data_IF_183906601306
#
_entry.id   IF_183906601306
#
_cell.length_a   1.000
_cell.length_b   1.000
_cell.length_c   1.000
_cell.angle_alpha   90.00
_cell.angle_beta   90.00
_cell.angle_gamma   90.00
#
_symmetry.space_group_name_H-M   'P 1'
#
loop_
_entity.id
_entity.type
_entity.pdbx_description
1 polymer ?
#
# COMPACT_ATOMS: atom_id res chain seq x y z
N UNK A 1 47.63 -72.50 -1.91
CA UNK A 1 46.29 -71.27 -1.64
C UNK A 1 46.88 -69.85 -1.09
N UNK A 2 46.94 -69.16 -2.10
CA UNK A 2 47.22 -67.90 -2.28
C UNK A 2 46.14 -67.00 -2.86
N UNK A 3 45.05 -66.21 -1.96
CA UNK A 3 44.32 -65.62 -3.06
C UNK A 3 44.64 -64.12 -3.29
N UNK A 4 44.28 -63.83 -4.34
CA UNK A 4 45.32 -61.88 -4.72
C UNK A 4 44.33 -61.24 -4.22
N UNK A 5 44.81 -60.10 -3.52
CA UNK A 5 44.46 -58.33 -3.48
C UNK A 5 43.66 -57.70 -4.68
N UNK A 6 42.26 -57.78 -4.07
CA UNK A 6 41.31 -56.84 -5.44
C UNK A 6 41.63 -55.05 -5.08
N UNK A 7 42.30 -54.46 -5.65
CA UNK A 7 42.27 -52.99 -5.48
C UNK A 7 41.20 -52.44 -6.02
N UNK A 8 40.63 -51.54 -5.10
CA UNK A 8 39.52 -50.66 -5.31
C UNK A 8 40.12 -49.03 -5.97
N UNK A 9 39.90 -48.69 -6.69
CA UNK A 9 40.23 -47.10 -7.59
C UNK A 9 38.98 -46.25 -7.27
N UNK A 10 39.11 -45.50 -6.57
CA UNK A 10 38.03 -44.19 -6.57
C UNK A 10 38.23 -43.42 -7.12
N UNK A 11 37.36 -43.14 -8.26
CA UNK A 11 37.84 -41.95 -9.11
C UNK A 11 37.05 -40.63 -8.53
N UNK A 12 37.34 -39.84 -8.11
CA UNK A 12 37.14 -38.48 -7.55
C UNK A 12 36.37 -37.49 -8.81
N UNK A 13 35.27 -37.17 -8.86
CA UNK A 13 34.75 -36.06 -9.92
C UNK A 13 34.99 -34.85 -9.51
N UNK A 14 35.24 -34.20 -9.76
CA UNK A 14 35.62 -32.97 -9.17
C UNK A 14 34.49 -31.63 -9.90
N UNK A 15 33.90 -31.55 -9.20
CA UNK A 15 33.31 -30.22 -8.93
C UNK A 15 33.46 -29.08 -9.35
N UNK A 16 33.98 -28.15 -10.95
CA UNK A 16 34.63 -26.96 -11.08
C UNK A 16 32.73 -26.18 -10.70
N UNK A 17 33.24 -25.18 -9.62
CA UNK A 17 32.30 -24.05 -9.59
C UNK A 17 32.58 -22.80 -10.47
N UNK A 18 31.94 -22.56 -11.50
CA UNK A 18 31.32 -21.73 -11.87
C UNK A 18 31.32 -19.82 -11.49
N UNK A 19 32.66 -19.73 -10.75
CA UNK A 19 31.96 -18.19 -10.25
C UNK A 19 31.39 -17.02 -11.25
N UNK A 20 30.34 -16.45 -11.04
CA UNK A 20 29.26 -15.76 -11.65
C UNK A 20 30.72 -14.50 -11.68
N UNK A 21 30.86 -13.90 -12.53
CA UNK A 21 32.08 -12.35 -12.45
C UNK A 21 30.93 -11.36 -13.18
N UNK A 22 30.99 -10.20 -11.99
CA UNK A 22 30.29 -9.17 -12.86
C UNK A 22 30.66 -8.46 -13.84
N UNK A 23 29.65 -7.68 -14.72
CA UNK A 23 30.65 -7.31 -15.76
C UNK A 23 30.86 -5.84 -15.93
N UNK A 24 32.21 -5.70 -16.34
CA UNK A 24 33.09 -3.99 -15.79
C UNK A 24 32.41 -3.50 -16.87
N UNK A 25 32.75 -2.12 -17.01
CA UNK A 25 32.79 -0.97 -17.65
C UNK A 25 33.79 -1.38 -19.14
N UNK A 26 34.97 -1.85 -18.70
CA UNK A 26 35.82 -2.34 -19.76
C UNK A 26 35.39 -3.97 -20.71
N UNK A 27 34.91 -4.35 -19.73
CA UNK A 27 33.90 -5.25 -20.83
C UNK A 27 33.12 -5.08 -22.29
N UNK A 28 31.94 -4.03 -21.62
CA UNK A 28 31.42 -2.99 -22.61
C UNK A 28 32.00 -2.66 -23.28
N UNK A 29 33.27 -1.76 -22.91
CA UNK A 29 34.09 -1.37 -24.24
C UNK A 29 34.27 -1.90 -25.45
N UNK A 30 34.83 -3.35 -24.80
CA UNK A 30 35.28 -3.89 -26.27
C UNK A 30 33.74 -4.60 -26.94
N UNK A 31 32.96 -4.27 -26.85
CA UNK A 31 31.69 -4.71 -27.39
C UNK A 31 31.92 -4.02 -28.69
N UNK A 32 31.48 -4.39 -30.02
CA UNK A 32 31.72 -4.06 -31.56
C UNK A 32 30.32 -3.09 -31.44
N UNK A 33 29.33 -3.78 -31.52
CA UNK A 33 28.14 -3.05 -31.64
C UNK A 33 27.68 -2.16 -30.79
N UNK A 34 27.37 -0.27 -31.33
CA UNK A 34 26.61 0.60 -30.24
C UNK A 34 25.80 0.53 -29.95
N UNK A 35 25.19 -0.57 -30.00
CA UNK A 35 22.93 -0.22 -29.34
C UNK A 35 23.93 -1.53 -28.37
N UNK A 36 24.53 -2.65 -28.57
CA UNK A 36 25.29 -3.58 -27.44
C UNK A 36 25.45 -2.88 -26.36
N UNK A 37 26.92 -2.24 -26.79
CA UNK A 37 27.57 -1.56 -25.91
C UNK A 37 26.87 0.13 -24.77
N UNK A 38 25.72 0.41 -25.55
CA UNK A 38 24.93 1.34 -24.95
C UNK A 38 24.11 0.62 -23.57
N UNK A 39 23.71 -0.56 -24.15
CA UNK A 39 22.38 -1.64 -23.12
C UNK A 39 23.52 -2.21 -22.24
N UNK A 40 24.82 -2.58 -22.67
CA UNK A 40 25.76 -2.85 -21.30
C UNK A 40 26.24 -1.78 -20.58
N UNK A 41 26.33 -0.87 -21.12
CA UNK A 41 26.73 0.47 -20.17
C UNK A 41 25.46 1.00 -19.41
N UNK A 42 24.61 1.10 -19.62
CA UNK A 42 23.09 1.07 -19.08
C UNK A 42 23.10 -0.09 -18.04
N UNK A 43 23.19 -1.16 -18.44
CA UNK A 43 23.58 -2.26 -16.55
C UNK A 43 24.38 -1.74 -15.66
N UNK A 44 25.34 -1.55 -15.91
CA UNK A 44 26.22 -1.22 -14.74
C UNK A 44 26.44 0.25 -14.41
N UNK A 45 25.87 1.55 -14.92
CA UNK A 45 25.97 2.53 -14.80
C UNK A 45 24.69 3.65 -14.67
N UNK A 46 23.63 3.12 -15.20
CA UNK A 46 22.68 3.56 -15.38
C UNK A 46 21.79 2.94 -14.01
N UNK A 47 21.49 3.98 -12.87
CA UNK A 47 20.49 3.78 -11.72
C UNK A 47 19.27 2.87 -11.90
N UNK A 48 19.19 1.73 -11.96
CA UNK A 48 17.74 1.63 -12.18
C UNK A 48 16.88 2.36 -11.55
N UNK A 49 15.27 2.52 -12.52
CA UNK A 49 14.68 3.91 -11.84
C UNK A 49 14.37 2.86 -10.56
N UNK A 50 14.75 4.13 -9.77
CA UNK A 50 14.93 3.40 -7.76
C UNK A 50 13.20 2.51 -7.66
N UNK A 51 13.41 1.02 -7.66
CA UNK A 51 11.90 0.70 -7.17
C UNK A 51 11.77 1.38 -5.72
N UNK A 52 10.67 2.39 -6.14
CA UNK A 52 10.21 3.45 -5.19
C UNK A 52 10.86 2.68 -3.75
N UNK A 53 12.01 4.01 -3.65
CA UNK A 53 12.61 3.26 -2.47
C UNK A 53 11.35 3.26 -0.98
N UNK A 54 11.12 1.97 -0.62
CA UNK A 54 10.08 1.40 -0.24
C UNK A 54 10.38 2.18 1.70
N UNK A 55 10.18 3.32 1.62
CA UNK A 55 9.96 4.05 3.00
C UNK A 55 8.20 3.52 2.76
N UNK A 56 8.68 2.31 4.04
CA UNK A 56 7.31 1.08 4.58
C UNK A 56 6.57 2.34 4.52
N UNK A 57 5.25 1.80 3.79
CA UNK A 57 4.09 2.71 3.54
C UNK A 57 3.52 2.60 5.01
N UNK A 58 3.28 3.39 5.95
CA UNK A 58 2.62 2.99 6.75
C UNK A 58 0.95 2.67 6.71
N UNK A 59 0.13 2.43 5.21
CA UNK A 59 -0.88 1.84 5.29
C UNK A 59 -0.96 0.34 5.04
N UNK A 60 -1.89 -0.62 5.78
CA UNK A 60 -2.36 -1.92 5.73
C UNK A 60 -2.67 -2.37 4.73
N UNK A 61 -2.53 -3.08 3.95
CA UNK A 61 -3.70 -3.50 2.78
C UNK A 61 -4.08 -5.27 3.40
N UNK A 62 -5.14 -5.25 2.54
CA UNK A 62 -6.07 -6.73 3.15
C UNK A 62 -6.69 -7.28 2.34
N UNK A 63 -6.88 -8.37 2.39
CA UNK A 63 -7.50 -9.10 0.92
C UNK A 63 -8.30 -10.30 1.94
N UNK A 64 -9.40 -10.13 2.00
CA UNK A 64 -10.27 -10.96 2.72
C UNK A 64 -11.53 -11.65 1.39
N UNK A 65 -11.99 -13.17 1.86
CA UNK A 65 -12.74 -13.24 1.09
C UNK A 65 -14.32 -13.78 2.06
N UNK A 66 -14.99 -13.19 1.12
CA UNK A 66 -16.69 -12.97 1.65
C UNK A 66 -17.11 -14.37 2.03
N UNK A 67 -17.43 -14.76 3.06
CA UNK A 67 -18.23 -15.86 3.45
C UNK A 67 -19.65 -16.25 2.81
N UNK A 68 -20.53 -15.04 2.63
CA UNK A 68 -21.58 -14.67 1.80
C UNK A 68 -21.73 -15.38 0.70
N UNK A 69 -20.60 -14.65 -0.27
CA UNK A 69 -20.60 -14.90 -2.07
C UNK A 69 -19.52 -15.57 -2.41
N UNK A 70 -18.31 -15.03 -1.99
CA UNK A 70 -16.78 -15.99 -2.13
C UNK A 70 -16.25 -14.61 -2.72
N UNK A 71 -16.89 -13.77 -2.97
CA UNK A 71 -16.51 -12.14 -3.64
C UNK A 71 -14.65 -11.81 -2.62
N UNK A 72 -14.21 -11.15 -3.30
CA UNK A 72 -12.73 -11.02 -2.37
C UNK A 72 -13.84 -9.16 -1.81
N UNK A 73 -13.22 -9.21 -0.86
CA UNK A 73 -12.91 -7.77 0.12
C UNK A 73 -11.63 -7.47 0.42
N UNK A 74 -11.38 -6.29 -0.84
CA UNK A 74 -10.36 -5.17 -0.09
C UNK A 74 -10.43 -3.94 0.84
N UNK A 75 -9.59 -3.80 1.52
CA UNK A 75 -9.20 -3.13 2.68
C UNK A 75 -7.85 -2.72 2.67
N UNK A 76 -7.72 -1.06 2.71
CA UNK A 76 -6.62 -0.50 2.79
C UNK A 76 -6.83 0.71 3.63
N UNK A 77 -5.52 0.79 5.27
CA UNK A 77 -5.69 1.61 6.13
C UNK A 77 -4.75 1.94 6.58
N UNK A 78 -4.77 3.57 7.29
CA UNK A 78 -3.86 3.64 8.15
C UNK A 78 -3.98 4.61 8.99
N UNK A 79 -3.46 4.14 10.17
CA UNK A 79 -3.96 4.56 11.79
C UNK A 79 -3.23 5.92 11.69
N UNK A 80 -3.95 6.84 12.45
CA UNK A 80 -2.88 7.88 13.16
C UNK A 80 -2.29 7.57 14.38
N UNK A 81 -1.26 8.40 14.77
CA UNK A 81 -0.49 8.43 15.68
C UNK A 81 -1.40 9.04 17.00
N UNK A 82 -2.66 9.54 16.89
CA UNK A 82 -3.61 10.05 17.89
C UNK A 82 -4.83 9.34 17.82
N UNK A 83 -5.32 9.10 19.17
CA UNK A 83 -6.49 8.67 19.86
C UNK A 83 -6.35 7.31 18.75
N UNK A 84 -5.96 6.51 18.37
CA UNK A 84 -5.98 5.09 17.62
C UNK A 84 -7.56 5.28 16.36
N UNK A 85 -7.15 6.57 16.22
CA UNK A 85 -7.88 6.77 14.45
C UNK A 85 -7.48 6.38 13.64
N UNK A 86 -8.66 5.67 12.65
CA UNK A 86 -8.39 4.35 11.62
C UNK A 86 -9.15 5.66 10.37
N UNK A 87 -8.30 5.71 9.39
CA UNK A 87 -8.93 5.89 8.46
C UNK A 87 -9.14 4.81 7.10
N UNK A 88 -9.92 4.21 7.32
CA UNK A 88 -10.31 3.08 5.84
C UNK A 88 -10.47 3.24 4.75
N UNK A 89 -10.35 2.89 3.67
CA UNK A 89 -11.27 2.33 2.27
C UNK A 89 -11.32 1.11 2.37
N UNK A 90 -12.34 0.75 1.73
CA UNK A 90 -13.21 -0.65 1.58
C UNK A 90 -13.43 -0.56 -0.20
N UNK A 91 -13.42 -1.70 -0.74
CA UNK A 91 -14.00 -2.53 -1.78
C UNK A 91 -14.72 -3.88 -1.20
N UNK A 92 -16.11 -3.85 -0.98
CA UNK A 92 -17.26 -4.97 -0.70
C UNK A 92 -17.85 -5.42 -2.32
N UNK A 93 -18.23 -6.28 -2.25
CA UNK A 93 -19.56 -6.23 -3.82
C UNK A 93 -19.48 -4.98 -4.53
N UNK A 94 -18.06 -4.86 -5.33
CA UNK A 94 -18.08 -3.96 -5.96
C UNK A 94 -18.72 -2.18 -5.32
N UNK A 95 -18.77 -2.16 -4.47
CA UNK A 95 -18.52 -0.68 -3.73
C UNK A 95 -17.75 -0.35 -2.95
N UNK A 96 -17.12 0.64 -3.29
CA UNK A 96 -16.19 1.72 -2.46
C UNK A 96 -17.15 2.30 -1.29
N UNK A 97 -16.34 2.31 -0.31
CA UNK A 97 -16.71 2.99 0.94
C UNK A 97 -15.48 3.65 1.45
N UNK A 98 -15.30 4.65 2.60
CA UNK A 98 -14.31 4.92 2.77
C UNK A 98 -15.05 5.90 4.38
N UNK A 99 -14.45 5.34 5.71
CA UNK A 99 -14.92 5.65 6.64
C UNK A 99 -13.79 6.08 8.17
N UNK A 100 -14.27 6.88 8.70
CA UNK A 100 -12.88 6.98 9.81
C UNK A 100 -13.69 6.45 11.21
N UNK A 101 -12.53 6.20 12.03
CA UNK A 101 -12.90 5.44 13.55
C UNK A 101 -12.21 6.49 14.11
N UNK A 102 -12.37 6.17 15.60
CA UNK A 102 -11.66 7.66 16.77
C UNK A 102 -11.31 6.41 17.85
N UNK A 103 -10.81 4.82 17.70
CA UNK A 103 -10.06 3.99 18.65
C UNK A 103 -11.09 3.35 20.02
N UNK A 104 -12.26 3.29 19.03
CA UNK A 104 -13.34 2.70 20.06
C UNK A 104 -14.18 3.79 20.42
N UNK A 105 -14.19 4.70 20.46
CA UNK A 105 -14.81 5.56 20.10
C UNK A 105 -16.75 5.69 19.60
N UNK A 106 -17.59 5.76 20.17
CA UNK A 106 -18.55 5.71 19.45
C UNK A 106 -18.91 7.27 18.62
N UNK A 107 -19.52 7.05 17.84
CA UNK A 107 -19.76 7.91 17.10
C UNK A 107 -21.17 8.53 16.71
N UNK A 108 -21.58 9.75 16.19
CA UNK A 108 -22.87 10.59 15.92
C UNK A 108 -22.68 10.87 15.04
N UNK A 109 -23.91 11.04 13.69
CA UNK A 109 -24.09 12.09 13.02
C UNK A 109 -25.15 13.28 12.73
N UNK A 110 -26.13 13.42 13.93
CA UNK A 110 -27.14 14.07 14.84
C UNK A 110 -26.29 16.06 15.13
N UNK A 111 -26.88 16.44 15.26
CA UNK A 111 -26.50 17.81 15.53
C UNK A 111 -24.94 18.30 15.02
N UNK A 112 -25.32 17.83 13.63
CA UNK A 112 -24.24 18.31 12.68
C UNK A 112 -22.31 17.46 12.91
N UNK A 113 -22.42 16.22 14.04
CA UNK A 113 -21.23 15.68 14.00
C UNK A 113 -20.85 14.86 13.41
N UNK A 114 -21.77 14.33 11.93
CA UNK A 114 -21.20 14.00 10.66
C UNK A 114 -20.43 14.74 9.76
N UNK A 115 -20.62 15.98 10.25
CA UNK A 115 -19.88 16.85 9.48
C UNK A 115 -18.34 17.01 9.66
N UNK A 116 -17.67 16.40 9.00
CA UNK A 116 -15.92 16.46 9.20
C UNK A 116 -15.59 17.63 8.60
N UNK A 117 -14.70 18.39 9.25
CA UNK A 117 -13.71 19.54 8.65
C UNK A 117 -12.42 19.02 8.25
N UNK A 118 -11.95 19.00 7.34
CA UNK A 118 -10.64 18.70 6.64
C UNK A 118 -9.93 19.26 6.19
N UNK A 119 -8.51 19.07 6.28
CA UNK A 119 -7.63 19.55 5.19
C UNK A 119 -6.45 18.88 4.61
N UNK A 120 -6.15 19.03 3.54
CA UNK A 120 -5.28 18.03 2.92
C UNK A 120 -3.89 18.94 2.52
N UNK A 121 -3.03 18.27 2.87
CA UNK A 121 -1.70 19.07 2.97
C UNK A 121 -1.35 20.99 4.10
N UNK A 122 -1.00 21.47 3.01
CA UNK A 122 -1.41 23.15 3.51
C UNK A 122 -3.06 23.65 2.76
N UNK A 123 -3.39 23.27 1.86
CA UNK A 123 -4.45 23.80 1.36
C UNK A 123 -5.45 24.32 2.30
N UNK A 124 -6.58 25.56 1.52
CA UNK A 124 -7.78 25.89 2.81
C UNK A 124 -8.81 24.38 3.42
N UNK A 125 -9.02 24.35 4.56
CA UNK A 125 -9.77 23.86 5.22
C UNK A 125 -11.52 23.69 4.44
N UNK A 126 -11.85 22.09 3.95
CA UNK A 126 -13.19 21.79 3.63
C UNK A 126 -13.76 21.17 4.56
N UNK A 127 -15.41 21.06 4.25
CA UNK A 127 -15.95 20.33 4.88
C UNK A 127 -16.96 19.55 4.28
N UNK A 128 -17.27 18.50 4.58
CA UNK A 128 -17.97 17.30 3.70
C UNK A 128 -18.68 16.64 5.28
N UNK A 129 -20.02 16.15 5.18
CA UNK A 129 -21.08 15.41 5.43
C UNK A 129 -20.64 14.12 5.38
N UNK A 130 -20.67 13.03 6.46
CA UNK A 130 -20.48 11.41 6.54
C UNK A 130 -21.22 11.22 7.81
N UNK A 131 -21.64 10.18 6.93
CA UNK A 131 -23.08 9.28 7.96
C UNK A 131 -22.81 8.31 8.75
N UNK A 132 -23.25 8.02 9.86
CA UNK A 132 -23.01 6.78 11.40
C UNK A 132 -23.09 5.77 10.31
N UNK A 133 -22.27 4.51 11.17
CA UNK A 133 -22.10 3.15 10.87
C UNK A 133 -23.76 2.70 11.44
N UNK A 134 -23.76 1.49 10.91
CA UNK A 134 -25.28 0.82 12.32
C UNK A 134 -24.58 0.01 13.20
N UNK A 135 -23.37 0.11 13.42
CA UNK A 135 -22.75 -0.28 14.78
C UNK A 135 -22.45 1.26 15.79
N UNK A 136 -22.71 2.00 15.27
CA UNK A 136 -21.90 3.56 15.77
C UNK A 136 -20.59 3.68 15.90
N UNK A 137 -19.71 3.12 15.13
CA UNK A 137 -18.06 3.25 15.50
C UNK A 137 -17.62 3.64 14.39
N UNK A 138 -18.03 4.34 13.37
CA UNK A 138 -17.47 4.74 12.49
C UNK A 138 -18.27 5.97 11.57
N UNK A 139 -17.84 7.21 10.79
CA UNK A 139 -18.60 7.91 10.04
C UNK A 139 -17.98 7.84 8.58
N UNK A 140 -18.93 7.06 7.72
CA UNK A 140 -18.33 6.75 6.52
C UNK A 140 -19.25 7.67 5.15
N UNK A 141 -18.68 7.41 4.05
CA UNK A 141 -18.96 7.88 2.80
C UNK A 141 -19.76 6.13 2.68
N UNK A 142 -20.67 5.43 2.28
CA UNK A 142 -21.22 3.91 2.10
C UNK A 142 -21.29 3.75 0.80
N UNK A 143 -20.96 4.76 -0.33
CA UNK A 143 -21.65 4.36 -1.49
C UNK A 143 -20.19 4.77 -2.43
N UNK A 144 -20.00 4.24 -3.85
CA UNK A 144 -19.17 4.58 -4.20
C UNK A 144 -19.55 5.98 -5.04
N UNK A 145 -20.55 6.70 -4.97
CA UNK A 145 -20.55 7.87 -5.88
C UNK A 145 -20.54 8.96 -4.68
N UNK A 146 -20.58 8.71 -3.45
CA UNK A 146 -19.69 9.26 -2.54
C UNK A 146 -18.49 9.44 -2.36
N UNK A 147 -17.70 8.18 -2.16
CA UNK A 147 -16.48 8.19 -2.05
C UNK A 147 -15.40 8.14 -2.85
N UNK A 148 -15.86 7.91 -4.00
CA UNK A 148 -14.89 7.98 -4.68
C UNK A 148 -14.29 8.85 -5.29
N UNK A 149 -15.36 10.13 -5.17
CA UNK A 149 -14.65 11.32 -5.65
C UNK A 149 -13.71 12.03 -4.47
N UNK A 150 -14.62 11.58 -2.97
CA UNK A 150 -13.48 11.91 -1.89
C UNK A 150 -12.24 11.29 -1.88
N UNK A 151 -12.27 10.16 -1.85
CA UNK A 151 -10.72 9.23 -2.17
C UNK A 151 -9.89 10.27 -3.30
N UNK A 152 -10.48 9.93 -4.43
CA UNK A 152 -10.07 10.69 -6.01
C UNK A 152 -9.36 12.34 -5.47
N UNK A 153 -9.77 12.99 -4.04
CA UNK A 153 -9.11 14.37 -3.58
C UNK A 153 -8.07 13.97 -2.97
N UNK A 154 -8.00 12.70 -2.43
CA UNK A 154 -6.69 12.38 -1.49
C UNK A 154 -5.52 11.92 -2.18
N UNK A 155 -5.57 11.52 -3.30
CA UNK A 155 -4.46 10.73 -4.08
C UNK A 155 -3.52 12.00 -4.55
N UNK A 156 -2.10 11.34 -4.19
CA UNK A 156 -1.21 13.06 -4.80
C UNK A 156 -0.69 13.56 -3.67
N UNK A 157 -1.98 13.35 -2.66
CA UNK A 157 -1.37 14.41 -0.84
C UNK A 157 -0.85 13.54 -0.19
N UNK A 158 -0.06 14.33 0.60
CA UNK A 158 0.97 13.75 1.80
C UNK A 158 0.19 13.65 3.28
N UNK A 159 -1.14 14.22 3.73
CA UNK A 159 -1.15 14.71 4.83
C UNK A 159 -2.70 14.79 4.58
N UNK A 160 -3.32 14.09 5.07
CA UNK A 160 -5.14 14.29 6.04
C UNK A 160 -5.10 14.79 7.06
N UNK A 161 -5.57 16.09 7.36
CA UNK A 161 -5.98 16.75 8.85
C UNK A 161 -7.56 16.72 8.77
N UNK A 162 -8.38 16.35 9.76
CA UNK A 162 -9.55 16.17 10.11
C UNK A 162 -10.13 16.47 11.34
N UNK A 163 -10.90 16.95 11.26
CA UNK A 163 -11.51 17.30 12.85
C UNK A 163 -13.42 16.62 12.55
N UNK A 164 -12.80 15.88 13.94
CA UNK A 164 -13.61 14.60 14.28
C UNK A 164 -14.66 14.91 15.52
N UNK A 165 -15.77 14.72 15.69
CA UNK A 165 -16.54 14.59 16.88
C UNK A 165 -17.29 13.29 16.96
N UNK A 166 -16.85 12.57 18.24
CA UNK A 166 -17.32 11.29 18.34
C UNK A 166 -18.90 11.86 19.37
N UNK A 167 -19.45 10.65 20.35
CA UNK A 167 -20.56 10.96 20.64
C UNK A 167 -20.78 11.50 21.80
N UNK A 168 -20.65 12.27 22.66
CA UNK A 168 -20.74 13.21 24.04
C UNK A 168 -19.31 13.81 23.95
N UNK A 169 -18.42 13.49 22.90
CA UNK A 169 -17.10 14.13 22.97
C UNK A 169 -17.05 15.45 22.23
N UNK A 170 -15.65 16.01 22.77
CA UNK A 170 -15.12 17.05 22.27
C UNK A 170 -14.55 16.93 20.72
N UNK A 171 -14.60 17.67 19.78
CA UNK A 171 -14.03 17.40 18.67
C UNK A 171 -12.69 17.30 18.88
N UNK A 172 -12.04 15.93 18.61
CA UNK A 172 -10.38 15.55 17.93
C UNK A 172 -9.87 15.81 16.51
N UNK A 173 -8.88 16.88 16.74
CA UNK A 173 -7.84 16.85 15.17
C UNK A 173 -6.89 15.66 15.28
N UNK A 174 -7.34 15.29 13.97
CA UNK A 174 -7.00 13.69 13.72
C UNK A 174 -5.72 14.35 12.41
N UNK A 175 -4.80 13.62 12.65
CA UNK A 175 -3.57 13.30 11.19
C UNK A 175 -3.43 12.20 11.01
N UNK A 176 -3.73 11.96 9.05
CA UNK A 176 -3.18 11.05 8.88
C UNK A 176 -2.27 10.96 8.00
N UNK A 177 -1.35 10.08 7.55
CA UNK A 177 0.21 9.97 6.83
C UNK A 177 -0.73 9.03 5.56
N UNK A 178 -0.68 10.07 4.45
CA UNK A 178 -1.34 9.66 2.78
C UNK A 178 -0.28 9.16 1.80
N UNK A 179 1.07 9.36 2.81
CA UNK A 179 2.09 8.65 1.92
C UNK A 179 2.09 7.40 1.62
N UNK A 180 2.17 7.06 0.28
CA UNK A 180 2.19 5.65 0.08
C UNK A 180 0.97 5.71 -0.46
N UNK A 181 -0.26 6.19 -0.44
CA UNK A 181 -1.90 5.71 -1.05
C UNK A 181 -1.30 5.53 -2.08
N UNK A 182 -1.26 6.82 -3.55
CA UNK A 182 -1.31 5.95 -4.54
C UNK A 182 -1.38 4.37 -4.95
N UNK A 183 -0.18 4.11 -4.42
CA UNK A 183 0.50 2.88 -5.17
C UNK A 183 -0.52 1.62 -4.27
N UNK A 184 -0.69 1.77 -3.09
CA UNK A 184 -1.38 0.64 -2.14
C UNK A 184 -3.04 0.90 -2.78
N UNK A 185 -3.75 1.86 -2.95
CA UNK A 185 -4.85 1.78 -3.24
C UNK A 185 -5.16 1.10 -4.92
N UNK A 186 -3.98 1.09 -5.59
CA UNK A 186 -4.37 0.34 -6.62
C UNK A 186 -5.01 -1.47 -7.08
N UNK A 187 -5.04 -2.29 -6.19
CA UNK A 187 -5.50 -3.15 -6.41
C UNK A 187 -7.24 -3.46 -5.82
N UNK A 188 -7.46 -2.31 -4.81
CA UNK A 188 -8.88 -1.80 -4.31
C UNK A 188 -9.60 -1.12 -5.80
N UNK A 189 -9.01 -0.34 -6.53
CA UNK A 189 -9.27 0.58 -7.44
C UNK A 189 -9.45 -0.78 -8.46
N UNK A 190 -8.49 -1.36 -9.31
CA UNK A 190 -8.89 -2.43 -10.38
C UNK A 190 -10.15 -3.15 -10.32
N UNK A 191 -10.14 -3.68 -8.57
CA UNK A 191 -11.43 -4.47 -8.17
C UNK A 191 -13.02 -3.37 -8.57
N UNK A 192 -12.62 -2.31 -7.71
CA UNK A 192 -14.25 -1.59 -7.62
C UNK A 192 -14.14 -1.12 -8.89
N UNK A 193 -13.52 -1.00 -10.07
CA UNK A 193 -14.04 -0.44 -11.16
C UNK A 193 -13.37 1.24 -11.69
N UNK A 194 -12.81 1.56 -10.63
CA UNK A 194 -12.14 2.92 -10.91
C UNK A 194 -11.07 4.07 -10.99
#
# INVERSE_FOLDING_TARGET
>A
MKAPFLSLTIASLGLIATSAHAITGQECAAMPSDSDRLVCYDKIFKPEPAAASSTMSKWTVENETSKMDDSDIFNISVTADRYGALLNIRCEEKVTSLYFTLGGTFMADIENYGRIRYRLDAETAKSKSFVISTDNEALGLWSGGSAIPFVKQLLGHKTLTAEITGYNESTSTVEFDLTGMDEQIKPLRKQCGW
#
